data_IF_798703183266
#
_entry.id   IF_798703183266
#
_cell.length_a   1.000
_cell.length_b   1.000
_cell.length_c   1.000
_cell.angle_alpha   90.00
_cell.angle_beta   90.00
_cell.angle_gamma   90.00
#
_symmetry.space_group_name_H-M   'P 1'
#
loop_
_entity.id
_entity.type
_entity.pdbx_description
1 polymer ?
#
# COMPACT_ATOMS: atom_id res chain seq x y z
N UNK A 1 7.11 -4.88 -5.28
CA UNK A 1 6.84 -4.75 -4.03
C UNK A 1 5.98 -5.73 -3.70
N UNK A 2 6.25 -6.17 -1.84
CA UNK A 2 4.87 -6.66 -1.90
C UNK A 2 4.42 -6.15 -0.73
N UNK A 3 3.32 -6.49 -0.17
CA UNK A 3 2.16 -5.45 0.86
C UNK A 3 2.22 -6.91 1.90
N UNK A 4 2.51 -6.54 3.11
CA UNK A 4 2.12 -7.75 4.27
C UNK A 4 1.03 -7.28 5.27
N UNK A 5 0.72 -7.92 5.76
CA UNK A 5 -0.81 -7.99 6.99
C UNK A 5 -0.18 -8.08 8.33
N UNK A 6 0.10 -9.46 8.06
CA UNK A 6 0.68 -10.70 9.86
C UNK A 6 1.84 -9.78 9.40
N UNK A 7 1.99 -8.77 10.59
CA UNK A 7 3.64 -8.78 10.95
C UNK A 7 3.50 -8.22 12.73
N UNK A 8 4.82 -8.14 12.79
CA UNK A 8 4.84 -7.55 14.35
C UNK A 8 6.15 -6.40 14.43
N UNK A 9 5.63 -5.53 15.15
CA UNK A 9 6.33 -4.22 15.22
C UNK A 9 7.36 -4.12 16.36
N UNK A 10 9.01 -4.19 16.50
CA UNK A 10 9.89 -3.81 17.67
C UNK A 10 10.38 -2.81 17.08
N UNK A 11 10.28 -2.22 18.57
CA UNK A 11 11.04 -0.72 19.06
C UNK A 11 12.30 -0.93 19.19
N UNK A 12 13.64 -0.45 18.11
CA UNK A 12 15.04 -0.31 19.19
C UNK A 12 14.91 1.03 20.03
N UNK A 13 14.69 1.33 21.05
CA UNK A 13 14.78 2.49 22.20
C UNK A 13 15.55 3.22 21.77
N UNK A 14 17.09 2.87 21.31
CA UNK A 14 18.53 3.98 21.34
C UNK A 14 18.27 4.23 19.68
N UNK A 15 17.59 4.19 18.79
CA UNK A 15 17.87 4.52 17.55
C UNK A 15 16.76 5.00 17.61
N UNK A 16 15.35 4.24 18.05
CA UNK A 16 13.75 4.84 17.46
C UNK A 16 13.73 4.31 16.16
N UNK A 17 14.08 3.65 15.90
CA UNK A 17 13.74 2.73 14.72
C UNK A 17 12.60 1.22 15.16
N UNK A 18 11.58 1.60 14.21
CA UNK A 18 10.73 0.38 14.48
C UNK A 18 11.54 -0.64 13.14
N UNK A 19 11.85 -2.14 13.91
CA UNK A 19 11.31 -3.26 12.76
C UNK A 19 10.47 -3.94 12.82
N UNK A 20 9.92 -4.43 11.43
CA UNK A 20 9.09 -5.12 10.86
C UNK A 20 9.25 -6.11 10.59
N UNK A 21 9.18 -7.14 11.12
CA UNK A 21 9.04 -8.85 11.31
C UNK A 21 7.70 -9.40 10.82
N UNK A 22 7.86 -10.02 9.31
CA UNK A 22 6.56 -10.57 8.40
C UNK A 22 6.82 -11.68 9.46
N UNK A 23 5.30 -12.46 9.42
CA UNK A 23 5.36 -13.64 9.60
C UNK A 23 4.42 -14.56 8.50
N UNK A 24 4.11 -14.05 7.28
CA UNK A 24 3.74 -14.91 5.98
C UNK A 24 5.00 -15.02 5.86
N UNK A 25 4.95 -15.83 4.40
CA UNK A 25 5.93 -16.27 3.53
C UNK A 25 5.74 -15.11 2.27
N UNK A 26 6.40 -14.27 2.06
CA UNK A 26 6.48 -13.58 0.72
C UNK A 26 6.92 -14.05 -0.61
N UNK A 27 6.09 -14.71 -1.28
CA UNK A 27 6.19 -14.87 -3.04
C UNK A 27 6.29 -13.43 -3.57
N UNK A 28 7.31 -14.31 -4.72
CA UNK A 28 7.37 -12.96 -6.01
C UNK A 28 6.05 -13.07 -6.76
N UNK A 29 5.70 -11.42 -6.69
CA UNK A 29 4.24 -11.14 -7.40
C UNK A 29 4.86 -11.48 -8.78
N UNK A 30 5.75 -11.47 -9.32
CA UNK A 30 5.88 -11.76 -11.02
C UNK A 30 5.90 -13.05 -11.42
N UNK A 31 6.40 -13.91 -10.95
CA UNK A 31 6.81 -15.17 -10.81
C UNK A 31 6.19 -16.53 -10.03
N UNK A 32 5.94 -16.12 -9.08
CA UNK A 32 5.18 -16.37 -8.11
C UNK A 32 6.41 -17.74 -6.65
N UNK A 33 7.43 -17.13 -7.33
CA UNK A 33 8.52 -18.04 -6.67
C UNK A 33 8.81 -17.65 -4.64
N UNK A 34 9.15 -18.03 -3.93
CA UNK A 34 9.78 -18.09 -2.79
C UNK A 34 10.15 -16.65 -2.69
N UNK A 35 10.55 -15.98 -1.92
CA UNK A 35 11.80 -14.72 -1.84
C UNK A 35 12.30 -15.51 -0.51
N UNK A 36 13.95 -14.33 -0.83
CA UNK A 36 14.81 -14.45 0.51
C UNK A 36 15.03 -13.06 0.92
N UNK A 37 15.35 -12.68 2.53
CA UNK A 37 16.10 -11.58 2.70
C UNK A 37 17.22 -11.34 1.80
N UNK A 38 17.52 -10.35 1.75
CA UNK A 38 18.99 -9.76 1.16
C UNK A 38 19.39 -8.88 2.21
N UNK A 39 18.61 -7.71 2.32
CA UNK A 39 18.77 -6.63 3.52
C UNK A 39 18.32 -5.97 3.85
N UNK A 40 18.15 -4.86 4.12
CA UNK A 40 16.55 -3.53 4.65
C UNK A 40 17.37 -2.46 4.28
N UNK A 41 16.03 -1.15 4.47
CA UNK A 41 16.30 0.13 4.29
C UNK A 41 15.29 0.25 5.21
N UNK A 42 16.05 1.84 5.91
CA UNK A 42 15.00 2.81 6.39
C UNK A 42 14.42 3.51 5.59
N UNK A 43 12.97 3.81 6.26
CA UNK A 43 11.84 4.25 5.72
C UNK A 43 11.25 5.30 6.68
N UNK A 44 10.80 6.45 6.49
CA UNK A 44 9.68 7.64 7.20
C UNK A 44 8.69 6.87 6.86
N UNK A 45 7.76 7.09 8.35
CA UNK A 45 6.22 6.96 8.17
C UNK A 45 5.76 8.27 8.84
N UNK A 46 5.11 8.62 8.47
CA UNK A 46 4.22 10.17 8.92
C UNK A 46 3.10 9.82 9.45
N UNK A 47 2.73 10.52 10.97
CA UNK A 47 1.22 9.75 11.19
C UNK A 47 0.49 10.91 12.04
N UNK A 48 0.07 11.10 12.51
CA UNK A 48 -1.06 12.29 12.63
C UNK A 48 -0.24 13.49 13.49
N UNK A 49 -0.25 14.37 13.61
CA UNK A 49 0.34 15.62 14.42
C UNK A 49 1.32 16.06 14.26
N UNK A 50 2.52 15.21 13.00
CA UNK A 50 3.41 15.48 12.03
C UNK A 50 4.46 14.19 12.99
N UNK A 51 4.06 13.52 13.89
CA UNK A 51 4.93 11.84 14.09
C UNK A 51 5.51 11.85 13.19
N UNK A 52 6.82 11.19 13.39
CA UNK A 52 7.93 10.37 12.26
C UNK A 52 8.53 9.51 13.35
N UNK A 53 8.08 7.94 12.32
CA UNK A 53 8.83 6.82 13.03
C UNK A 53 9.52 6.27 11.71
N UNK A 54 10.99 5.79 12.02
CA UNK A 54 11.74 4.96 11.16
C UNK A 54 11.15 4.04 10.94
N UNK A 55 10.80 3.38 9.88
CA UNK A 55 11.14 1.75 9.69
C UNK A 55 11.90 1.23 9.23
N UNK A 56 12.49 -0.24 9.43
CA UNK A 56 13.38 -0.91 8.93
C UNK A 56 12.82 -1.83 7.95
N UNK A 57 12.53 -1.70 6.73
CA UNK A 57 12.08 -1.92 5.54
C UNK A 57 13.10 -3.64 4.80
N UNK A 58 12.68 -4.61 4.84
CA UNK A 58 13.09 -6.01 4.16
C UNK A 58 13.04 -5.53 2.70
N UNK A 59 14.27 -6.11 2.25
CA UNK A 59 14.27 -5.94 0.79
C UNK A 59 14.46 -7.40 0.66
N UNK A 60 13.78 -7.86 -0.07
CA UNK A 60 13.93 -9.95 -0.40
C UNK A 60 14.45 -9.64 -2.11
N UNK A 61 14.87 -10.78 -2.42
CA UNK A 61 15.07 -11.24 -3.60
C UNK A 61 14.05 -12.36 -4.16
N UNK A 62 14.03 -12.24 -5.42
CA UNK A 62 13.47 -13.59 -5.56
C UNK A 62 14.45 -14.97 -5.97
N UNK A 63 13.71 -16.10 -5.32
CA UNK A 63 14.73 -17.08 -5.56
C UNK A 63 14.77 -17.36 -6.98
N UNK A 64 14.08 -17.06 -7.92
CA UNK A 64 14.03 -17.49 -9.30
C UNK A 64 15.47 -16.71 -10.34
N UNK A 65 16.56 -17.44 -10.23
CA UNK A 65 17.71 -16.95 -11.44
C UNK A 65 17.30 -15.78 -12.42
N UNK A 66 16.29 -16.84 -13.56
CA UNK A 66 15.84 -15.71 -14.52
C UNK A 66 14.83 -14.71 -14.15
N UNK A 67 14.05 -14.57 -12.69
CA UNK A 67 13.10 -13.39 -12.27
C UNK A 67 14.22 -12.74 -11.61
N UNK A 68 15.27 -12.71 -10.83
CA UNK A 68 15.75 -12.34 -9.91
C UNK A 68 15.36 -10.74 -9.73
N UNK A 69 13.96 -10.33 -9.60
CA UNK A 69 13.83 -8.85 -9.19
C UNK A 69 13.79 -9.13 -7.41
N UNK A 70 14.24 -7.68 -7.31
CA UNK A 70 14.19 -7.05 -5.85
C UNK A 70 12.88 -6.55 -5.35
N UNK A 71 12.19 -7.12 -4.30
CA UNK A 71 10.85 -6.55 -3.67
C UNK A 71 11.20 -5.63 -2.42
N UNK A 72 10.32 -4.79 -1.57
CA UNK A 72 10.69 -4.16 -0.56
C UNK A 72 9.06 -4.56 -0.08
N UNK A 73 9.26 -5.39 1.16
CA UNK A 73 8.30 -6.02 2.18
C UNK A 73 7.76 -5.06 3.00
N UNK A 74 6.61 -4.26 2.61
CA UNK A 74 6.11 -3.18 2.77
C UNK A 74 4.97 -3.71 4.02
N UNK A 75 4.87 -3.24 5.04
CA UNK A 75 3.43 -3.29 5.91
C UNK A 75 2.26 -2.42 5.24
N UNK A 76 1.22 -2.99 5.47
CA UNK A 76 0.10 -2.49 4.82
C UNK A 76 -0.38 -1.12 5.06
N UNK A 77 0.34 -0.91 6.41
CA UNK A 77 0.30 1.09 7.03
C UNK A 77 1.16 1.76 5.74
N UNK A 78 1.78 1.22 5.31
CA UNK A 78 2.33 2.04 4.30
C UNK A 78 1.89 2.40 2.92
N UNK A 79 1.82 3.04 1.78
CA UNK A 79 1.76 3.39 0.51
C UNK A 79 2.96 2.94 0.04
N UNK A 80 2.92 2.60 -1.16
CA UNK A 80 3.78 2.42 -1.95
C UNK A 80 4.41 4.05 -2.31
N UNK A 81 5.38 4.39 -2.14
CA UNK A 81 6.15 5.87 -2.51
C UNK A 81 5.49 7.09 -2.04
N UNK A 82 4.55 6.97 -1.03
CA UNK A 82 4.09 7.48 0.21
C UNK A 82 4.96 7.61 1.16
N UNK A 83 4.83 8.62 2.40
CA UNK A 83 5.30 8.90 3.60
C UNK A 83 3.99 9.01 4.44
N UNK A 84 3.20 9.27 4.26
CA UNK A 84 1.91 9.59 5.32
C UNK A 84 1.71 7.65 5.24
N UNK A 85 0.76 7.20 6.85
CA UNK A 85 -0.05 6.32 7.33
C UNK A 85 -1.10 5.98 6.16
N UNK A 86 -1.76 5.04 5.63
CA UNK A 86 -2.42 4.39 4.44
C UNK A 86 -3.47 5.30 4.95
N UNK A 87 -3.92 5.44 6.49
CA UNK A 87 -5.46 5.81 7.05
C UNK A 87 -5.58 7.15 6.80
N UNK A 88 -4.56 7.93 7.03
CA UNK A 88 -4.37 9.57 6.63
C UNK A 88 -4.57 9.82 5.05
N UNK A 89 -4.08 8.70 4.19
CA UNK A 89 -4.32 9.01 3.04
C UNK A 89 -5.57 8.48 2.40
N UNK A 90 -6.08 7.84 3.21
CA UNK A 90 -7.33 6.81 2.83
C UNK A 90 -8.37 7.98 3.16
N UNK A 91 -8.48 8.83 4.86
CA UNK A 91 -8.97 10.25 5.38
C UNK A 91 -8.95 10.98 4.26
N UNK A 92 -8.06 11.25 3.76
CA UNK A 92 -8.19 12.77 2.44
C UNK A 92 -8.85 11.93 0.89
N UNK A 93 -8.75 10.94 1.00
CA UNK A 93 -9.19 10.64 -0.54
C UNK A 93 -11.15 10.09 -0.35
N UNK A 94 -11.22 10.12 0.99
CA UNK A 94 -12.54 10.20 1.38
C UNK A 94 -13.28 11.69 2.10
N UNK A 95 -12.64 12.57 1.78
CA UNK A 95 -12.69 14.01 2.59
C UNK A 95 -13.20 13.57 3.84
N UNK A 96 -12.47 12.61 5.07
CA UNK A 96 -12.47 12.93 6.13
C UNK A 96 -11.94 13.73 7.03
N UNK A 97 -10.25 13.92 5.83
CA UNK A 97 -9.14 14.89 6.77
C UNK A 97 -9.07 15.51 4.96
N UNK A 98 -9.15 16.51 5.58
CA UNK A 98 -8.35 17.97 5.29
C UNK A 98 -7.74 18.95 5.91
N UNK A 99 -7.46 20.11 5.47
CA UNK A 99 -6.36 21.19 5.81
C UNK A 99 -6.81 21.82 7.31
N UNK A 100 -8.26 21.61 7.57
CA UNK A 100 -8.61 21.92 8.30
C UNK A 100 -9.32 21.39 9.62
N UNK A 101 -8.73 19.70 9.30
CA UNK A 101 -8.87 19.26 10.49
C UNK A 101 -7.97 19.19 10.94
N UNK A 102 -8.17 18.84 13.16
CA UNK A 102 -7.41 19.07 14.09
C UNK A 102 -6.31 18.01 13.77
N UNK A 103 -5.09 18.07 13.86
CA UNK A 103 -4.34 17.83 14.19
C UNK A 103 -3.43 17.28 12.58
N UNK A 104 -4.14 17.98 11.21
CA UNK A 104 -3.52 18.19 9.91
C UNK A 104 -3.29 19.42 9.60
N UNK A 105 -3.09 20.34 10.28
CA UNK A 105 -2.86 21.69 10.13
C UNK A 105 -1.97 22.15 9.32
N UNK A 106 -0.74 21.68 9.47
CA UNK A 106 0.37 21.85 8.98
C UNK A 106 0.64 20.43 7.92
N UNK A 107 0.97 19.74 8.45
CA UNK A 107 1.14 17.88 7.58
C UNK A 107 0.17 17.47 7.78
N UNK A 108 -0.20 16.49 6.73
CA UNK A 108 0.14 16.93 4.84
C UNK A 108 0.00 18.22 4.51
N UNK A 109 0.29 19.14 4.00
CA UNK A 109 0.21 20.53 3.34
C UNK A 109 -0.89 20.09 2.41
N UNK A 110 -1.94 21.05 2.15
CA UNK A 110 -2.83 21.28 1.14
C UNK A 110 -2.39 20.40 -0.49
N UNK A 111 -1.18 20.94 -0.76
CA UNK A 111 -1.07 20.53 -2.05
C UNK A 111 -0.72 18.79 -2.06
N UNK A 112 0.04 18.34 -0.81
CA UNK A 112 0.08 16.59 -0.93
C UNK A 112 -1.02 16.00 -1.06
N UNK A 113 -2.25 16.51 -0.10
CA UNK A 113 -3.39 16.12 -0.08
C UNK A 113 -4.40 16.18 -1.82
N UNK A 114 -3.85 17.26 -2.39
CA UNK A 114 -4.67 16.99 -4.05
C UNK A 114 -3.40 16.38 -4.57
N UNK A 115 -2.39 16.19 -4.23
CA UNK A 115 -1.41 15.14 -5.22
C UNK A 115 -1.82 13.94 -5.18
N UNK A 116 -2.25 13.74 -3.83
CA UNK A 116 -2.81 11.90 -2.94
C UNK A 116 -4.14 12.07 -4.08
N UNK A 117 -4.86 12.83 -3.36
CA UNK A 117 -6.61 12.96 -4.88
C UNK A 117 -6.18 12.55 -6.36
N UNK A 118 -4.73 13.56 -7.31
CA UNK A 118 -4.64 12.67 -8.37
C UNK A 118 -4.21 11.86 -8.86
N UNK A 119 -3.10 11.21 -7.66
CA UNK A 119 -2.88 9.96 -8.15
C UNK A 119 -3.73 8.81 -8.05
N UNK A 120 -4.91 8.70 -7.30
CA UNK A 120 -5.99 8.12 -6.60
C UNK A 120 -6.76 7.98 -8.43
N UNK A 121 -7.39 9.45 -8.77
CA UNK A 121 -7.86 9.34 -9.77
C UNK A 121 -7.01 8.77 -11.15
N UNK A 122 -6.09 9.38 -11.41
CA UNK A 122 -5.21 8.57 -12.17
C UNK A 122 -5.09 7.25 -12.24
N UNK A 123 -4.88 6.04 -10.77
CA UNK A 123 -4.71 4.99 -11.25
C UNK A 123 -5.94 4.19 -10.94
N UNK A 124 -7.44 4.66 -10.55
CA UNK A 124 -8.62 4.01 -10.32
C UNK A 124 -8.57 3.33 -11.55
N UNK A 125 -8.97 3.34 -12.75
CA UNK A 125 -9.17 2.27 -13.55
C UNK A 125 -8.30 1.20 -13.47
N UNK A 126 -6.98 1.35 -12.90
CA UNK A 126 -6.08 -0.09 -12.89
C UNK A 126 -6.02 -1.17 -11.36
N UNK A 127 -6.77 -0.37 -10.86
CA UNK A 127 -6.91 -0.22 -9.65
C UNK A 127 -7.85 -1.83 -9.80
N UNK A 128 -9.44 -0.87 -10.50
CA UNK A 128 -10.87 -1.44 -10.85
C UNK A 128 -10.52 -2.40 -11.68
N UNK A 129 -9.62 -2.14 -12.46
CA UNK A 129 -9.24 -3.51 -13.83
C UNK A 129 -8.09 -4.60 -12.75
N UNK A 130 -7.47 -4.38 -12.14
CA UNK A 130 -7.00 -5.93 -11.20
C UNK A 130 -7.58 -6.43 -10.31
N UNK A 131 -8.65 -5.01 -9.75
CA UNK A 131 -10.01 -6.09 -8.81
C UNK A 131 -10.63 -7.08 -9.48
N UNK A 132 -10.89 -6.59 -10.63
CA UNK A 132 -11.99 -7.18 -11.66
C UNK A 132 -11.25 -8.59 -12.14
N UNK A 133 -10.21 -8.46 -13.11
CA UNK A 133 -9.05 -9.70 -13.76
C UNK A 133 -8.91 -10.80 -12.58
N UNK A 134 -7.81 -10.44 -11.23
CA UNK A 134 -7.44 -11.00 -10.53
C UNK A 134 -8.44 -11.54 -9.14
N UNK A 135 -9.73 -10.93 -9.09
CA UNK A 135 -10.49 -11.06 -8.14
C UNK A 135 -11.38 -12.32 -8.59
N UNK A 136 -11.61 -12.09 -9.81
CA UNK A 136 -12.08 -14.03 -10.30
C UNK A 136 -10.82 -15.12 -10.27
N UNK A 137 -9.63 -14.47 -10.39
CA UNK A 137 -9.07 -15.90 -10.38
C UNK A 137 -8.49 -16.35 -8.89
N UNK A 138 -8.69 -15.82 -7.79
CA UNK A 138 -7.97 -15.42 -6.30
C UNK A 138 -9.31 -15.48 -5.88
N UNK A 139 -10.58 -15.05 -6.31
CA UNK A 139 -11.04 -14.66 -4.76
C UNK A 139 -12.53 -15.64 -5.66
N UNK A 140 -12.82 -16.16 -6.43
CA UNK A 140 -13.64 -17.07 -7.01
C UNK A 140 -15.27 -15.78 -7.37
N UNK A 141 -14.74 -14.49 -7.20
CA UNK A 141 -15.69 -13.64 -7.56
C UNK A 141 -16.43 -14.51 -9.51
N UNK A 142 -18.09 -14.32 -8.71
CA UNK A 142 -18.97 -14.87 -9.93
C UNK A 142 -18.58 -13.96 -10.60
N UNK A 143 -19.11 -14.63 -12.58
CA UNK A 143 -19.13 -13.72 -13.72
C UNK A 143 -19.88 -12.54 -13.80
N UNK A 144 -20.88 -12.71 -12.53
CA UNK A 144 -22.17 -11.78 -12.43
C UNK A 144 -21.66 -10.46 -11.27
N UNK A 145 -20.72 -10.30 -10.44
CA UNK A 145 -19.72 -9.44 -10.26
C UNK A 145 -19.32 -8.62 -10.88
N UNK A 146 -17.73 -9.39 -12.22
CA UNK A 146 -17.28 -8.63 -12.91
C UNK A 146 -18.03 -8.24 -14.28
N UNK A 147 -19.36 -8.70 -14.40
CA UNK A 147 -20.45 -7.56 -15.37
C UNK A 147 -21.28 -6.88 -14.77
N UNK A 148 -21.24 -6.60 -13.36
CA UNK A 148 -22.05 -5.98 -12.83
C UNK A 148 -21.41 -4.21 -13.38
N UNK A 149 -22.75 -3.56 -13.50
CA UNK A 149 -22.11 -1.81 -13.67
C UNK A 149 -21.64 -1.04 -12.36
N UNK A 150 -21.78 -1.93 -11.36
CA UNK A 150 -21.12 -1.26 -10.31
C UNK A 150 -19.58 -1.47 -9.68
N UNK A 151 -18.93 -0.24 -9.88
CA UNK A 151 -17.15 -0.55 -9.21
C UNK A 151 -17.32 -1.43 -8.01
N UNK A 152 -16.21 -2.28 -8.25
CA UNK A 152 -15.62 -3.30 -7.27
C UNK A 152 -15.15 -2.41 -6.12
N UNK A 153 -14.27 -1.36 -6.37
CA UNK A 153 -13.23 -0.25 -5.66
C UNK A 153 -14.19 0.40 -5.02
N UNK A 154 -15.20 1.10 -5.73
CA UNK A 154 -16.27 1.69 -4.95
C UNK A 154 -17.13 1.29 -3.54
N UNK A 155 -17.93 -0.08 -4.24
CA UNK A 155 -18.32 -0.94 -3.27
C UNK A 155 -17.22 -1.29 -2.06
N UNK A 156 -16.18 -2.02 -2.34
CA UNK A 156 -15.11 -2.03 -1.06
C UNK A 156 -14.55 -0.68 -0.45
N UNK A 157 -14.84 0.59 -1.02
CA UNK A 157 -14.61 1.81 -0.63
C UNK A 157 -15.60 2.42 0.65
N UNK A 158 -17.12 1.92 0.46
CA UNK A 158 -18.33 1.93 1.00
C UNK A 158 -18.45 0.98 2.24
N UNK A 159 -17.78 -0.20 1.86
CA UNK A 159 -17.88 -1.59 2.57
C UNK A 159 -17.04 -1.60 3.56
N UNK A 160 -15.73 -0.81 3.82
CA UNK A 160 -14.64 -0.90 5.05
C UNK A 160 -13.92 0.21 5.03
N UNK A 161 -13.58 0.88 6.10
CA UNK A 161 -12.35 1.85 6.35
C UNK A 161 -10.96 1.25 5.80
N UNK A 162 -10.45 0.39 6.15
CA UNK A 162 -9.39 -0.60 5.45
C UNK A 162 -9.65 -0.79 4.02
N UNK A 163 -10.15 0.11 3.00
CA UNK A 163 -10.11 -0.36 1.74
C UNK A 163 -9.16 0.30 0.83
N UNK A 164 -8.32 0.88 1.02
CA UNK A 164 -7.06 1.18 0.11
C UNK A 164 -5.80 0.63 0.44
N UNK A 165 -5.91 -0.34 1.53
CA UNK A 165 -4.52 -1.12 2.48
C UNK A 165 -5.14 -2.27 1.88
N UNK A 166 -6.09 -3.12 2.03
CA UNK A 166 -6.71 -4.22 1.00
C UNK A 166 -6.44 -4.06 -0.27
N UNK A 167 -6.83 -2.93 -1.45
CA UNK A 167 -6.89 -2.74 -2.90
C UNK A 167 -5.43 -2.47 -3.17
N UNK A 168 -4.68 -2.04 -2.28
CA UNK A 168 -3.19 -1.87 -2.77
C UNK A 168 -2.09 -3.03 -2.42
N UNK A 169 -2.51 -3.83 -1.31
CA UNK A 169 -2.24 -5.07 -1.30
C UNK A 169 -2.46 -6.33 -2.66
N UNK A 170 -4.09 -6.69 -2.22
CA UNK A 170 -4.08 -6.89 -3.96
C UNK A 170 -3.91 -6.99 -5.15
N UNK A 171 -3.15 -5.13 -5.43
CA UNK A 171 -2.68 -5.06 -6.61
C UNK A 171 -1.32 -5.23 -7.00
N UNK A 172 -0.20 -4.76 -5.75
CA UNK A 172 0.60 -5.12 -5.90
C UNK A 172 1.33 -6.73 -5.66
N UNK A 173 0.32 -7.35 -5.00
CA UNK A 173 1.00 -8.87 -4.60
C UNK A 173 0.29 -9.54 -5.47
N UNK A 174 -0.36 -8.55 -6.72
CA UNK A 174 -0.70 -9.24 -7.94
C UNK A 174 0.09 -9.01 -9.05
N UNK A 175 1.29 -8.45 -8.82
CA UNK A 175 2.79 -7.68 -9.53
C UNK A 175 2.31 -7.04 -10.31
N UNK A 176 1.41 -5.77 -10.30
CA UNK A 176 0.91 -5.07 -10.89
C UNK A 176 1.61 -3.48 -10.15
N UNK A 177 1.90 -2.57 -10.79
CA UNK A 177 2.56 -1.71 -10.39
C UNK A 177 1.72 -0.36 -10.56
N UNK A 178 1.27 0.76 -9.79
CA UNK A 178 0.94 1.62 -10.05
C UNK A 178 1.79 2.82 -10.08
N UNK A 179 1.23 3.61 -11.10
CA UNK A 179 2.10 5.16 -11.51
C UNK A 179 2.18 5.62 -10.05
N UNK A 180 3.16 6.23 -9.73
CA UNK A 180 3.78 7.10 -8.81
C UNK A 180 3.92 8.57 -10.04
N UNK A 181 2.67 9.40 -8.96
CA UNK A 181 2.68 11.36 -9.53
C UNK A 181 3.45 11.92 -8.77
N UNK A 182 4.58 12.47 -9.42
CA UNK A 182 5.84 13.10 -8.81
C UNK A 182 4.66 14.55 -8.87
N UNK A 183 4.31 15.64 -8.41
CA UNK A 183 4.13 16.89 -8.38
C UNK A 183 5.78 17.30 -8.43
N UNK A 184 5.74 18.09 -9.71
CA UNK A 184 6.54 18.78 -10.50
C UNK A 184 6.89 20.59 -9.89
#
# INVERSE_FOLDING_TARGET
>A
MVIITDYTVSCNEKEHIFSIECREKSICPICGHPLKYRDSVKRIMRGRNNEVRWLCIRRLLCTNESCNTLHRELPDALIPYKHFEADIIAGVLDGLISPDTAGFEDHPCEATMRGWQRWYQFNKAAMEGTLRSKGYQLLGFTEKLLTASASLLEKLRSDTCDWLRIVLRFVYNSGVVLRPIWDR
#
